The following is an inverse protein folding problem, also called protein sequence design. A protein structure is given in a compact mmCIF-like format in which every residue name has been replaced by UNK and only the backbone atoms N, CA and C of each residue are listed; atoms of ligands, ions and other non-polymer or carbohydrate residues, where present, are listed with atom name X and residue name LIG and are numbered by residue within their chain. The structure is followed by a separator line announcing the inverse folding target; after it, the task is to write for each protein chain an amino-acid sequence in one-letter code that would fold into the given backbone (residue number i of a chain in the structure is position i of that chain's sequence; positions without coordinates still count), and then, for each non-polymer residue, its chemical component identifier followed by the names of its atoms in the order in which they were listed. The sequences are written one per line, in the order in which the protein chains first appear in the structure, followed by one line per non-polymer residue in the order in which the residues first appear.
data_IF_407846315205
#
_entry.id   IF_407846315205
#
_cell.length_a   1.000
_cell.length_b   1.000
_cell.length_c   1.000
_cell.angle_alpha   90.00
_cell.angle_beta   90.00
_cell.angle_gamma   90.00
#
_symmetry.space_group_name_H-M   'P 1'
#
loop_
_entity.id
_entity.type
_entity.pdbx_description
1 polymer ?
#
# COMPACT_ATOMS: atom_id res chain seq x y z
N UNK A 1 -10.22 0.96 24.45
CA UNK A 1 -10.60 -0.70 24.28
C UNK A 1 -10.88 -1.17 22.86
N UNK A 2 -10.16 -2.06 22.74
CA UNK A 2 -10.41 -2.94 21.40
C UNK A 2 -11.09 -3.97 21.70
N UNK A 3 -12.77 -3.88 21.51
CA UNK A 3 -13.28 -5.19 21.07
C UNK A 3 -13.07 -6.23 20.34
N UNK A 4 -12.49 -7.73 20.84
CA UNK A 4 -12.10 -8.86 19.97
C UNK A 4 -13.20 -10.17 19.52
N UNK A 5 -14.39 -9.99 19.83
CA UNK A 5 -15.35 -10.47 19.61
C UNK A 5 -15.56 -11.02 18.15
N UNK A 6 -15.09 -9.98 17.48
CA UNK A 6 -14.32 -10.33 15.95
C UNK A 6 -13.26 -9.58 15.36
N UNK A 7 -12.44 -10.48 14.69
CA UNK A 7 -11.20 -9.77 14.26
C UNK A 7 -11.48 -8.66 13.74
N UNK A 8 -12.47 -8.93 12.39
CA UNK A 8 -12.16 -7.33 12.06
C UNK A 8 -14.99 -7.70 11.23
N UNK A 9 -14.88 -7.26 12.30
CA UNK A 9 -16.30 -6.72 11.83
C UNK A 9 -17.08 -6.41 10.29
N UNK A 10 -17.82 -6.94 9.95
CA UNK A 10 -18.50 -7.22 8.45
C UNK A 10 -18.48 -5.34 8.28
N UNK A 11 -18.94 -4.64 9.10
CA UNK A 11 -19.21 -3.15 9.18
C UNK A 11 -18.67 -2.28 8.76
N UNK A 12 -17.17 -2.52 9.31
CA UNK A 12 -16.03 -1.94 8.75
C UNK A 12 -15.58 -2.33 7.78
N UNK A 13 -15.68 -3.36 6.90
CA UNK A 13 -15.21 -3.91 5.41
C UNK A 13 -15.67 -3.02 4.77
N UNK A 14 -17.07 -1.88 4.02
CA UNK A 14 -16.57 -1.46 3.26
C UNK A 14 -16.60 -0.09 3.38
N UNK A 15 -15.96 0.73 2.53
CA UNK A 15 -15.46 2.02 2.11
C UNK A 15 -16.55 3.08 2.68
N UNK A 16 -16.92 4.25 3.41
CA UNK A 16 -18.17 5.10 3.02
C UNK A 16 -18.23 5.70 1.56
N UNK A 17 -19.64 5.87 1.27
CA UNK A 17 -19.71 6.43 -0.03
C UNK A 17 -18.76 8.21 -0.71
N UNK A 18 -18.78 8.11 -1.55
CA UNK A 18 -18.13 9.36 -2.26
C UNK A 18 -19.47 10.04 -2.30
N UNK A 19 -18.99 11.54 -1.77
CA UNK A 19 -20.21 12.91 -2.46
C UNK A 19 -20.11 13.02 -3.50
N UNK A 20 -19.30 12.29 -4.25
CA UNK A 20 -19.21 12.61 -5.87
C UNK A 20 -19.38 11.12 -6.61
N UNK A 21 -20.16 10.33 -6.08
CA UNK A 21 -19.65 8.83 -6.75
C UNK A 21 -19.95 9.11 -8.05
N UNK A 22 -21.10 9.69 -8.84
CA UNK A 22 -21.37 9.98 -10.00
C UNK A 22 -20.67 10.45 -10.79
N UNK A 23 -19.81 10.91 -10.34
CA UNK A 23 -18.46 10.98 -10.96
C UNK A 23 -17.48 10.85 -11.40
N UNK A 24 -17.34 9.33 -10.54
CA UNK A 24 -16.14 8.69 -10.84
C UNK A 24 -16.26 7.70 -11.88
N UNK A 25 -17.18 7.48 -12.58
CA UNK A 25 -16.74 7.21 -14.13
C UNK A 25 -16.74 7.85 -15.22
N UNK A 26 -16.43 9.50 -14.55
CA UNK A 26 -16.28 10.49 -16.05
C UNK A 26 -14.91 10.10 -16.31
N UNK A 27 -14.82 10.29 -17.87
CA UNK A 27 -13.57 10.05 -18.62
C UNK A 27 -12.34 10.79 -17.94
N UNK A 28 -11.46 10.33 -17.62
CA UNK A 28 -10.03 11.50 -17.75
C UNK A 28 -9.40 10.88 -18.90
N UNK A 29 -8.53 11.77 -19.74
CA UNK A 29 -7.68 10.99 -20.99
C UNK A 29 -6.28 10.71 -19.94
N UNK A 30 -5.70 9.19 -20.58
CA UNK A 30 -4.50 8.85 -20.07
C UNK A 30 -3.12 10.01 -20.36
N UNK A 31 -2.60 9.74 -19.39
CA UNK A 31 -1.47 10.64 -19.52
C UNK A 31 -0.22 10.13 -21.07
N UNK A 32 -0.58 9.78 -21.78
CA UNK A 32 0.13 9.15 -23.03
C UNK A 32 -0.72 10.40 -24.17
N UNK A 33 -2.16 10.53 -23.67
CA UNK A 33 -2.92 11.41 -24.37
C UNK A 33 -2.87 12.88 -24.41
N UNK A 34 -2.81 13.48 -23.01
CA UNK A 34 -2.66 14.94 -22.54
C UNK A 34 -2.01 15.05 -21.42
N UNK A 35 -1.50 16.58 -21.32
CA UNK A 35 -0.53 16.67 -20.21
C UNK A 35 -1.44 17.32 -18.75
N UNK A 36 -0.44 16.80 -17.95
CA UNK A 36 -0.81 16.59 -16.34
C UNK A 36 -1.82 17.65 -16.23
N UNK A 37 -1.15 18.89 -16.33
CA UNK A 37 -2.42 20.13 -16.83
C UNK A 37 -3.45 20.18 -16.84
N UNK A 38 -3.99 19.26 -18.39
CA UNK A 38 -5.06 19.23 -18.92
C UNK A 38 -5.67 18.66 -18.05
N UNK A 39 -5.40 17.29 -18.31
CA UNK A 39 -5.67 16.35 -17.04
C UNK A 39 -6.18 16.64 -15.47
N UNK A 40 -5.77 17.65 -15.46
CA UNK A 40 -6.47 18.13 -13.63
C UNK A 40 -7.07 19.71 -14.12
N UNK A 41 -7.23 20.25 -15.25
CA UNK A 41 -8.38 21.25 -15.99
C UNK A 41 -9.80 20.53 -15.85
N UNK A 42 -9.71 19.37 -16.69
CA UNK A 42 -11.03 18.33 -16.58
C UNK A 42 -11.36 17.75 -15.52
N UNK A 43 -10.14 17.35 -14.42
CA UNK A 43 -10.85 16.91 -13.20
C UNK A 43 -11.74 17.74 -12.13
N UNK A 44 -11.02 19.11 -12.68
CA UNK A 44 -11.87 20.54 -11.92
C UNK A 44 -13.32 20.88 -12.11
N UNK A 45 -12.89 21.51 -13.76
CA UNK A 45 -14.22 21.36 -14.87
C UNK A 45 -15.43 20.43 -14.42
N UNK A 46 -14.84 19.53 -14.45
CA UNK A 46 -15.87 18.06 -14.69
C UNK A 46 -16.54 17.35 -13.05
N UNK A 47 -15.37 18.25 -12.45
CA UNK A 47 -15.82 17.75 -10.55
C UNK A 47 -15.51 16.05 -10.29
N UNK A 48 -14.55 15.54 -11.44
CA UNK A 48 -13.73 13.97 -11.08
C UNK A 48 -13.09 13.82 -9.98
N UNK A 49 -12.86 12.96 -9.39
CA UNK A 49 -12.56 12.52 -7.94
C UNK A 49 -11.03 11.82 -8.32
N UNK A 50 -9.88 12.13 -7.51
CA UNK A 50 -8.60 12.01 -7.86
C UNK A 50 -8.84 10.41 -7.21
N UNK A 51 -9.37 9.93 -6.51
CA UNK A 51 -9.70 8.70 -5.56
C UNK A 51 -10.43 7.56 -6.66
N UNK A 52 -9.63 6.10 -6.00
CA UNK A 52 -10.76 5.22 -6.51
C UNK A 52 -10.89 4.29 -5.21
N UNK A 53 -11.72 3.41 -5.18
CA UNK A 53 -11.94 2.30 -4.32
C UNK A 53 -11.21 1.08 -4.40
N UNK A 54 -10.29 1.00 -3.38
CA UNK A 54 -9.47 -0.89 -3.58
C UNK A 54 -10.30 -1.46 -3.04
N UNK A 55 -9.81 -2.46 -3.39
CA UNK A 55 -10.09 -4.03 -2.54
C UNK A 55 -8.57 -4.34 -1.71
N UNK A 56 -8.48 -4.79 -0.33
CA UNK A 56 -7.66 -5.08 0.26
C UNK A 56 -8.05 -6.50 0.73
N UNK A 57 -7.36 -7.65 0.38
CA UNK A 57 -7.85 -9.01 0.73
C UNK A 57 -6.99 -9.14 2.25
N UNK A 58 -7.90 -10.00 2.92
CA UNK A 58 -7.96 -10.79 4.25
C UNK A 58 -7.46 -11.99 3.98
N UNK A 59 -8.38 -12.45 3.26
CA UNK A 59 -7.72 -14.45 2.58
C UNK A 59 -8.81 -14.14 1.31
N UNK A 60 -8.60 -15.55 0.59
CA UNK A 60 -9.31 -15.63 -0.79
C UNK A 60 -10.62 -15.38 -0.90
N UNK A 61 -11.20 -14.92 0.01
CA UNK A 61 -12.93 -14.48 -0.22
C UNK A 61 -13.03 -13.66 1.03
N UNK A 62 -12.46 -12.91 1.40
CA UNK A 62 -12.83 -11.73 2.08
C UNK A 62 -11.83 -10.81 2.03
N UNK A 63 -12.48 -9.50 1.66
CA UNK A 63 -11.33 -8.13 1.41
C UNK A 63 -12.29 -7.01 2.25
N UNK A 64 -11.47 -5.93 2.16
CA UNK A 64 -12.15 -4.93 2.60
C UNK A 64 -11.78 -3.82 1.44
N UNK A 65 -12.67 -2.55 1.42
CA UNK A 65 -12.71 -1.34 0.81
C UNK A 65 -11.94 0.14 1.26
N UNK A 66 -11.28 0.14 0.63
CA UNK A 66 -10.41 1.71 1.04
C UNK A 66 -10.43 2.78 -0.10
N UNK A 67 -10.30 4.10 -0.02
CA UNK A 67 -10.30 4.98 -0.92
C UNK A 67 -9.00 5.31 -1.29
N UNK A 68 -8.06 5.23 -2.72
CA UNK A 68 -7.01 4.90 -2.69
C UNK A 68 -6.78 6.20 -3.66
N UNK A 69 -5.59 7.01 -3.45
CA UNK A 69 -5.26 8.35 -4.03
C UNK A 69 -4.41 7.87 -5.42
N UNK A 70 -4.81 8.04 -6.75
CA UNK A 70 -4.92 7.86 -8.04
C UNK A 70 -3.26 8.72 -8.29
N UNK A 71 -2.32 8.04 -8.45
CA UNK A 71 -0.83 8.82 -8.39
C UNK A 71 -1.15 9.81 -10.06
N UNK A 72 -0.35 11.12 -9.86
CA UNK A 72 -0.93 11.49 -11.03
C UNK A 72 -2.25 12.59 -11.13
N UNK A 73 -2.88 12.24 -10.41
CA UNK A 73 -4.55 13.23 -10.19
C UNK A 73 -4.39 13.79 -9.07
N UNK A 74 -5.17 14.74 -9.21
CA UNK A 74 -5.88 15.96 -8.13
C UNK A 74 -6.36 15.22 -7.29
N UNK A 75 -6.12 15.93 -5.96
CA UNK A 75 -7.28 15.59 -5.13
C UNK A 75 -7.98 16.79 -5.00
N UNK A 76 -9.59 16.71 -4.96
CA UNK A 76 -10.57 17.87 -4.44
C UNK A 76 -10.42 17.76 -3.05
N UNK A 77 -11.34 18.42 -2.93
CA UNK A 77 -11.43 19.49 -1.39
C UNK A 77 -12.16 17.99 -0.62
N UNK A 78 -13.31 17.62 -1.36
CA UNK A 78 -14.14 16.38 -1.12
C UNK A 78 -13.22 14.71 -1.08
N UNK A 79 -12.39 14.95 -1.66
CA UNK A 79 -11.54 13.60 -1.93
C UNK A 79 -10.81 13.56 -0.45
N UNK A 80 -10.32 14.53 -0.05
CA UNK A 80 -9.43 14.53 0.98
C UNK A 80 -10.42 14.58 1.88
N UNK A 81 -11.89 15.11 2.60
CA UNK A 81 -12.79 15.05 3.70
C UNK A 81 -13.13 14.08 3.86
N UNK A 82 -12.82 13.20 2.73
CA UNK A 82 -13.67 11.85 2.59
C UNK A 82 -12.39 10.72 3.10
N UNK A 83 -11.11 10.48 2.54
CA UNK A 83 -9.72 10.12 3.33
C UNK A 83 -9.85 10.42 4.23
N UNK A 84 -9.88 11.75 5.26
CA UNK A 84 -9.85 12.16 6.49
C UNK A 84 -10.22 11.58 7.28
N UNK A 85 -12.14 11.69 7.08
CA UNK A 85 -13.00 10.99 7.43
C UNK A 85 -12.77 9.38 7.56
N UNK A 86 -12.28 9.26 6.56
CA UNK A 86 -12.39 7.25 6.81
C UNK A 86 -11.23 6.60 7.56
N UNK A 87 -10.08 7.37 7.65
CA UNK A 87 -8.73 7.30 8.22
C UNK A 87 -9.08 6.68 9.47
N UNK A 88 -9.99 7.02 9.96
CA UNK A 88 -10.04 6.24 11.71
C UNK A 88 -10.55 4.49 11.56
N UNK A 89 -11.20 4.54 10.42
CA UNK A 89 -11.62 2.92 9.78
C UNK A 89 -10.97 2.03 9.73
N UNK A 90 -9.90 2.53 8.58
CA UNK A 90 -8.80 1.83 8.44
C UNK A 90 -7.70 1.62 9.26
N UNK A 91 -7.41 2.75 9.90
CA UNK A 91 -6.58 2.55 11.07
C UNK A 91 -7.04 1.39 12.25
N UNK A 92 -8.21 1.21 12.29
CA UNK A 92 -8.97 0.07 13.17
C UNK A 92 -8.40 -1.39 12.60
N UNK A 93 -8.75 -1.23 11.37
CA UNK A 93 -8.42 -2.73 10.42
C UNK A 93 -7.18 -2.57 11.16
N UNK A 94 -6.03 -1.90 10.29
CA UNK A 94 -4.31 -2.24 10.41
C UNK A 94 -4.58 -2.29 11.85
N UNK A 95 -4.87 -1.64 12.70
CA UNK A 95 -4.71 -2.01 14.43
C UNK A 95 -5.02 -3.65 14.79
N UNK A 96 -6.32 -3.83 14.20
CA UNK A 96 -6.08 -5.30 14.00
C UNK A 96 -5.33 -6.27 13.80
N UNK A 97 -4.92 -5.80 12.48
CA UNK A 97 -4.23 -6.91 11.87
C UNK A 97 -2.71 -6.94 12.40
N UNK A 98 -1.88 -5.38 12.76
CA UNK A 98 -0.88 -5.56 13.63
C UNK A 98 -0.64 -6.25 14.59
N UNK A 99 -1.95 -6.03 15.48
CA UNK A 99 -2.06 -6.83 16.79
C UNK A 99 -1.90 -8.21 16.55
N UNK A 100 -2.09 -8.95 15.67
CA UNK A 100 -2.40 -10.22 15.35
C UNK A 100 -0.88 -10.92 14.82
N UNK A 101 -0.64 -10.03 13.73
CA UNK A 101 0.40 -10.43 13.02
C UNK A 101 1.60 -9.88 13.47
N UNK A 102 1.67 -8.86 13.77
CA UNK A 102 3.11 -8.10 13.80
C UNK A 102 3.16 -6.97 12.37
N UNK A 103 3.63 -5.57 12.90
CA UNK A 103 4.25 -4.50 11.52
C UNK A 103 5.83 -4.97 11.87
N UNK A 104 6.59 -4.81 10.65
CA UNK A 104 7.63 -3.94 10.55
C UNK A 104 7.77 -2.71 9.57
N UNK A 105 8.44 -2.17 10.51
CA UNK A 105 8.44 -0.55 9.79
C UNK A 105 9.85 -0.47 9.65
N UNK A 106 10.05 0.73 8.37
CA UNK A 106 11.13 0.69 7.24
C UNK A 106 11.18 2.04 6.98
N UNK A 107 12.17 2.62 6.92
CA UNK A 107 12.84 3.66 6.50
C UNK A 107 13.41 3.76 5.09
N UNK A 108 14.42 4.62 4.40
CA UNK A 108 14.96 4.19 3.42
C UNK A 108 16.26 3.39 3.97
N UNK A 109 16.67 3.54 5.37
CA UNK A 109 17.88 2.99 5.83
C UNK A 109 17.89 2.12 6.94
N UNK A 110 16.59 1.32 7.08
CA UNK A 110 16.09 0.24 7.96
C UNK A 110 17.44 -1.42 7.18
N UNK A 111 17.78 -1.37 7.95
CA UNK A 111 17.98 -2.92 7.95
C UNK A 111 17.12 -3.95 8.06
N UNK A 112 17.03 -4.56 7.02
CA UNK A 112 15.62 -5.97 6.21
C UNK A 112 16.32 -7.02 6.35
N UNK A 113 17.12 -7.57 7.75
CA UNK A 113 17.71 -8.76 7.95
C UNK A 113 16.28 -9.45 8.88
N UNK A 114 16.85 -11.00 9.35
CA UNK A 114 16.11 -11.20 9.76
C UNK A 114 15.79 -11.35 11.23
N UNK A 115 16.65 -10.12 11.69
CA UNK A 115 17.37 -10.00 13.66
C UNK A 115 15.86 -8.76 13.92
N UNK A 116 14.51 -8.31 13.13
CA UNK A 116 13.64 -7.25 13.09
C UNK A 116 12.64 -7.77 13.95
N UNK A 117 12.33 -6.92 15.15
CA UNK A 117 11.33 -7.31 16.01
C UNK A 117 10.17 -6.75 15.53
N UNK A 118 8.65 -7.61 15.23
CA UNK A 118 7.73 -6.68 15.02
C UNK A 118 6.55 -5.85 16.18
N UNK A 119 6.24 -4.86 15.69
CA UNK A 119 5.53 -4.23 16.65
C UNK A 119 4.30 -4.67 16.45
N UNK A 120 3.23 -5.05 17.83
CA UNK A 120 2.19 -5.60 17.46
C UNK A 120 1.19 -4.15 18.26
N UNK A 121 1.83 -3.10 18.26
CA UNK A 121 0.68 -2.30 18.30
C UNK A 121 0.87 -0.83 17.44
N UNK A 122 -0.88 -0.60 16.80
CA UNK A 122 -0.39 0.11 15.77
C UNK A 122 -0.21 1.76 16.11
N UNK A 123 -0.44 2.00 17.30
CA UNK A 123 -0.28 3.69 17.76
C UNK A 123 1.78 3.60 17.71
N UNK A 124 2.29 2.56 18.13
CA UNK A 124 3.83 2.52 18.01
C UNK A 124 4.23 2.83 16.62
N UNK A 125 3.07 2.09 15.89
CA UNK A 125 3.89 2.49 14.12
C UNK A 125 3.13 4.03 13.70
N UNK A 126 2.30 4.72 13.97
CA UNK A 126 2.05 6.02 13.78
C UNK A 126 2.97 6.90 14.62
N UNK A 127 3.54 6.53 15.60
CA UNK A 127 4.57 7.14 16.04
C UNK A 127 5.87 7.26 15.56
N UNK A 128 6.34 5.76 15.15
CA UNK A 128 7.76 5.58 14.01
C UNK A 128 7.12 7.00 12.77
N UNK A 129 5.87 7.03 12.00
CA UNK A 129 5.86 7.90 10.83
C UNK A 129 5.91 9.13 11.02
N UNK A 130 5.42 9.68 12.52
CA UNK A 130 5.42 10.77 13.05
C UNK A 130 7.12 11.24 13.61
N UNK A 131 8.03 10.44 13.91
CA UNK A 131 9.50 10.50 14.06
C UNK A 131 10.33 10.85 12.45
N UNK A 132 9.63 10.34 11.58
CA UNK A 132 9.62 10.61 9.64
C UNK A 132 9.08 12.10 9.47
N UNK A 133 8.14 12.44 10.52
CA UNK A 133 8.06 13.83 10.00
C UNK A 133 6.70 13.97 9.19
N UNK A 134 5.59 12.65 9.52
CA UNK A 134 4.56 12.25 9.63
C UNK A 134 3.46 12.47 10.20
N UNK A 135 3.51 14.01 10.86
CA UNK A 135 2.27 14.75 11.05
C UNK A 135 0.68 14.34 11.12
N UNK A 136 0.66 14.65 9.74
CA UNK A 136 -0.40 14.31 9.02
C UNK A 136 0.08 12.91 7.84
N UNK A 137 -0.53 12.02 7.57
CA UNK A 137 -0.80 11.34 6.53
C UNK A 137 -2.01 10.59 6.12
N UNK A 138 -1.48 10.30 5.10
CA UNK A 138 -2.40 9.12 4.23
C UNK A 138 -1.74 8.08 3.77
N UNK A 139 -2.28 6.50 3.48
CA UNK A 139 -1.82 5.56 3.06
C UNK A 139 -2.49 5.12 1.94
N UNK A 140 -1.11 3.92 1.51
CA UNK A 140 -1.18 3.44 0.77
C UNK A 140 -1.28 2.05 0.96
N UNK A 141 -1.76 1.36 0.74
CA UNK A 141 -2.07 -0.38 1.26
C UNK A 141 -2.26 -1.13 0.16
N UNK A 142 -1.02 -1.75 -0.07
CA UNK A 142 -1.11 -2.72 -1.06
C UNK A 142 -1.42 -4.07 -0.81
N UNK A 143 -2.11 -5.30 -0.92
CA UNK A 143 -1.74 -6.66 -0.79
C UNK A 143 -1.06 -7.44 -1.83
N UNK A 144 -0.10 -8.02 -0.63
CA UNK A 144 1.15 -9.04 -1.37
C UNK A 144 1.01 -10.12 -1.74
N UNK A 145 0.42 -10.93 -2.61
CA UNK A 145 -0.03 -12.42 -2.51
C UNK A 145 1.44 -13.37 -2.56
N UNK A 146 1.45 -14.42 -2.16
CA UNK A 146 2.62 -15.86 -1.72
C UNK A 146 3.02 -15.47 -2.96
N UNK A 147 3.95 -15.66 -2.80
CA UNK A 147 4.98 -15.48 -4.40
C UNK A 147 6.61 -16.14 -4.18
N UNK A 148 6.76 -17.38 -4.72
CA UNK A 148 7.92 -18.07 -4.76
C UNK A 148 8.83 -17.90 -6.23
N UNK A 149 9.89 -17.11 -6.07
CA UNK A 149 10.78 -16.63 -7.65
C UNK A 149 11.69 -17.06 -7.29
N UNK A 150 12.44 -17.25 -8.35
CA UNK A 150 13.96 -17.02 -8.57
C UNK A 150 15.01 -15.91 -8.18
N UNK A 151 15.83 -15.81 -7.45
CA UNK A 151 16.43 -14.72 -7.22
C UNK A 151 17.86 -14.16 -8.02
N UNK A 152 17.46 -13.29 -9.00
CA UNK A 152 18.63 -13.03 -9.79
C UNK A 152 19.41 -12.22 -9.47
N UNK A 153 18.97 -11.61 -8.17
CA UNK A 153 20.24 -10.56 -7.63
C UNK A 153 21.48 -10.54 -7.07
N UNK A 154 21.58 -11.84 -7.26
CA UNK A 154 22.70 -12.50 -6.96
C UNK A 154 24.01 -13.09 -7.99
N UNK A 155 23.18 -13.53 -8.99
CA UNK A 155 23.94 -13.48 -10.26
C UNK A 155 24.59 -12.90 -10.41
N UNK A 156 26.38 -13.19 -10.76
CA UNK A 156 27.14 -12.55 -11.10
C UNK A 156 27.10 -12.35 -12.36
N UNK A 157 27.07 -11.49 -12.56
CA UNK A 157 27.11 -10.83 -13.93
C UNK A 157 28.22 -11.82 -14.98
N UNK A 158 28.39 -12.61 -15.44
CA UNK A 158 29.62 -12.57 -16.73
C UNK A 158 29.05 -13.74 -17.90
N UNK A 159 28.11 -14.71 -17.71
CA UNK A 159 28.21 -15.71 -18.93
C UNK A 159 26.30 -16.19 -19.16
N UNK A 160 26.64 -16.63 -20.00
CA UNK A 160 24.95 -16.60 -20.90
C UNK A 160 24.53 -17.41 -20.37
N UNK A 161 23.98 -17.52 -18.93
CA UNK A 161 23.69 -19.01 -18.54
C UNK A 161 23.39 -18.46 -17.00
N UNK A 162 22.68 -17.28 -16.87
CA UNK A 162 22.34 -16.96 -15.32
C UNK A 162 21.45 -17.78 -15.02
N UNK A 163 21.77 -19.05 -13.52
CA UNK A 163 21.49 -19.85 -13.23
C UNK A 163 21.02 -19.01 -11.98
N UNK A 164 20.06 -18.82 -10.95
CA UNK A 164 19.47 -18.36 -10.07
C UNK A 164 20.18 -19.07 -8.82
N UNK A 165 20.87 -18.59 -8.21
CA UNK A 165 21.75 -19.62 -6.97
C UNK A 165 20.73 -19.41 -5.58
N UNK A 166 19.39 -18.85 -5.81
CA UNK A 166 18.46 -18.66 -4.74
C UNK A 166 16.98 -18.56 -5.25
N UNK A 167 16.19 -19.35 -4.47
CA UNK A 167 14.73 -19.13 -4.53
C UNK A 167 14.61 -18.00 -3.64
N UNK A 168 13.68 -17.25 -3.88
CA UNK A 168 13.46 -16.40 -2.69
C UNK A 168 11.69 -16.71 -2.48
N UNK A 169 11.23 -16.91 -1.34
CA UNK A 169 9.89 -16.97 -0.95
C UNK A 169 9.27 -15.78 0.07
N UNK A 170 8.09 -14.85 -0.44
CA UNK A 170 7.45 -14.23 0.14
C UNK A 170 6.25 -14.70 0.41
N UNK A 171 5.64 -14.62 1.69
CA UNK A 171 4.32 -15.02 2.42
C UNK A 171 3.78 -13.89 2.35
N UNK A 172 2.28 -14.60 2.15
CA UNK A 172 1.22 -13.26 1.70
C UNK A 172 1.34 -12.02 2.93
N UNK A 173 1.44 -10.53 2.66
CA UNK A 173 1.54 -9.65 3.15
C UNK A 173 1.12 -8.47 2.60
N UNK A 174 0.66 -6.89 3.85
CA UNK A 174 0.28 -6.42 3.33
C UNK A 174 1.17 -5.65 3.47
N UNK A 175 1.63 -4.47 2.99
CA UNK A 175 2.59 -3.09 2.60
C UNK A 175 1.50 -2.09 2.55
N UNK A 176 2.09 -1.11 3.63
CA UNK A 176 1.44 0.51 3.77
C UNK A 176 2.44 1.12 3.96
N UNK A 177 2.28 2.16 2.81
CA UNK A 177 3.48 3.17 2.12
C UNK A 177 2.16 4.55 2.87
N UNK A 178 3.21 5.56 3.87
CA UNK A 178 2.65 6.93 4.91
C UNK A 178 3.04 7.76 3.58
N UNK A 179 1.95 8.52 3.38
CA UNK A 179 2.03 9.73 2.40
C UNK A 179 1.78 11.10 2.97
N UNK A 180 2.19 11.95 2.02
CA UNK A 180 1.76 13.16 1.92
C UNK A 180 1.08 13.75 0.99
N UNK A 181 0.36 15.18 1.57
CA UNK A 181 -0.48 15.56 0.29
C UNK A 181 0.01 16.98 0.75
N UNK A 182 0.13 17.65 -1.12
CA UNK A 182 0.77 18.81 -0.97
C UNK A 182 -0.12 19.44 -1.38
N UNK A 183 -0.41 20.98 -1.01
CA UNK A 183 -1.63 21.85 -1.85
C UNK A 183 -1.73 22.26 -3.07
N UNK A 184 -2.15 22.53 -4.12
CA UNK A 184 -2.43 22.99 -5.65
C UNK A 184 -2.92 23.35 -5.79
N UNK A 185 -2.83 24.45 -7.02
CA UNK A 185 -4.00 24.85 -7.34
C UNK A 185 -5.15 24.06 -7.67
N UNK A 186 -6.03 24.48 -6.98
CA UNK A 186 -7.55 24.13 -7.00
C UNK A 186 -7.64 22.30 -6.29
N UNK A 187 -7.21 21.73 -5.16
CA UNK A 187 -7.24 20.97 -4.99
C UNK A 187 -5.39 20.58 -4.09
N UNK A 188 -5.43 18.84 -4.35
CA UNK A 188 -3.86 18.67 -3.26
C UNK A 188 -3.77 17.32 -4.27
N UNK A 189 -2.37 17.32 -4.15
CA UNK A 189 -1.96 15.98 -5.09
C UNK A 189 -0.54 15.05 -3.74
N UNK A 190 -0.40 14.25 -4.26
CA UNK A 190 0.56 12.99 -3.65
C UNK A 190 1.68 13.55 -3.54
N UNK A 191 3.08 13.95 -2.78
CA UNK A 191 3.98 14.64 -2.80
C UNK A 191 4.93 13.71 -3.51
N UNK A 192 5.51 14.08 -4.92
CA UNK A 192 6.16 13.62 -5.87
C UNK A 192 7.47 12.80 -5.05
N UNK A 193 8.57 13.42 -3.99
CA UNK A 193 9.74 13.17 -3.39
C UNK A 193 8.88 12.09 -2.38
N UNK A 194 8.54 10.43 -2.35
CA UNK A 194 8.30 10.36 -1.52
C UNK A 194 9.31 9.63 -0.23
N UNK A 195 9.05 10.59 0.77
CA UNK A 195 9.81 9.70 1.64
C UNK A 195 9.51 8.60 2.34
N UNK A 196 10.58 7.38 1.59
CA UNK A 196 10.48 6.26 2.18
C UNK A 196 10.24 5.61 3.84
N UNK A 197 8.57 5.52 4.34
CA UNK A 197 8.64 5.16 5.83
C UNK A 197 6.74 4.33 5.24
N UNK A 198 7.08 3.07 5.80
CA UNK A 198 5.74 2.06 5.71
C UNK A 198 6.21 0.91 6.64
N UNK A 199 5.28 0.64 6.56
CA UNK A 199 5.12 -1.05 7.65
C UNK A 199 4.53 -2.09 6.91
N UNK A 200 4.92 -3.31 6.85
CA UNK A 200 4.54 -4.28 6.28
C UNK A 200 3.83 -5.69 7.40
N UNK A 201 3.26 -5.76 7.22
CA UNK A 201 2.46 -7.08 8.25
C UNK A 201 2.96 -8.26 7.05
N UNK A 202 3.51 -9.36 8.04
CA UNK A 202 3.84 -10.60 7.27
C UNK A 202 3.08 -11.79 7.99
N UNK A 203 2.40 -12.33 7.33
CA UNK A 203 1.27 -13.93 7.15
C UNK A 203 2.46 -15.43 7.99
N UNK A 204 4.16 -14.81 7.52
CA UNK A 204 4.85 -15.85 7.96
C UNK A 204 6.23 -15.07 7.34
N UNK A 205 7.44 -15.94 8.06
CA UNK A 205 8.36 -14.95 7.70
C UNK A 205 8.81 -15.11 6.08
N UNK A 206 9.13 -14.47 5.47
CA UNK A 206 10.14 -14.36 3.75
C UNK A 206 11.68 -14.69 4.23
N UNK A 207 12.19 -15.41 2.90
CA UNK A 207 13.21 -16.21 3.01
C UNK A 207 14.04 -16.36 1.92
N UNK A 208 15.38 -16.09 1.68
CA UNK A 208 15.90 -16.83 0.72
C UNK A 208 16.17 -18.12 0.89
N UNK A 209 16.46 -19.13 0.07
CA UNK A 209 17.15 -20.63 0.08
C UNK A 209 18.31 -20.66 -0.86
N UNK A 210 19.18 -20.70 -0.35
CA UNK A 210 20.07 -21.30 -1.48
C UNK A 210 19.89 -22.67 -2.14
N UNK A 211 20.27 -23.04 -3.77
CA UNK A 211 19.65 -24.05 -4.05
C UNK A 211 20.11 -25.42 -3.68
N UNK A 212 22.01 -25.02 -3.99
CA UNK A 212 23.32 -26.25 -3.72
C UNK A 212 23.13 -26.62 -2.11
N UNK A 213 23.29 -25.82 -0.99
CA UNK A 213 23.62 -25.78 -0.04
C UNK A 213 22.23 -26.02 1.09
N UNK A 214 21.16 -25.72 0.47
CA UNK A 214 19.39 -25.96 0.81
C UNK A 214 19.40 -24.56 2.45
N UNK A 215 20.61 -24.23 2.34
CA UNK A 215 20.73 -22.87 3.94
C UNK A 215 19.51 -22.04 3.37
N UNK A 216 19.20 -21.54 4.73
CA UNK A 216 17.96 -20.66 4.57
C UNK A 216 18.52 -18.97 5.27
N UNK A 217 18.07 -17.50 4.81
CA UNK A 217 18.22 -16.54 5.76
C UNK A 217 16.90 -15.81 5.42
N UNK A 218 16.68 -15.02 6.46
CA UNK A 218 15.54 -14.36 6.85
C UNK A 218 15.79 -13.21 5.72
N UNK A 219 14.71 -12.33 5.14
CA UNK A 219 14.99 -11.27 4.57
C UNK A 219 13.23 -10.49 4.19
N UNK A 220 13.12 -9.57 4.78
CA UNK A 220 11.89 -8.63 4.36
C UNK A 220 11.91 -7.75 3.21
N UNK A 221 13.33 -7.61 2.56
CA UNK A 221 13.40 -6.94 1.04
C UNK A 221 13.52 -7.37 -0.06
N UNK A 222 12.51 -8.74 0.05
CA UNK A 222 12.73 -9.57 -1.42
C UNK A 222 11.62 -8.94 -2.75
N UNK A 223 10.99 -8.36 -2.39
CA UNK A 223 10.02 -7.89 -3.54
C UNK A 223 9.45 -8.40 -4.70
N UNK A 224 9.79 -9.97 -4.48
CA UNK A 224 8.85 -10.55 -5.50
C UNK A 224 7.66 -11.05 -5.79
N UNK A 225 6.78 -10.78 -4.81
CA UNK A 225 5.54 -10.44 -4.85
C UNK A 225 5.37 -9.32 -5.54
N UNK A 226 3.77 -9.03 -6.44
CA UNK A 226 3.55 -7.82 -7.28
C UNK A 226 1.91 -7.97 -5.90
N UNK A 227 2.03 -6.46 -6.60
CA UNK A 227 0.42 -6.25 -5.68
C UNK A 227 -0.93 -6.41 -6.22
N UNK A 228 -1.49 -6.73 -5.38
CA UNK A 228 -2.83 -7.42 -6.48
C UNK A 228 -3.71 -6.44 -6.30
N UNK A 229 -3.16 -5.50 -7.53
CA UNK A 229 -3.87 -4.15 -7.63
C UNK A 229 -6.03 -4.64 -8.02
N UNK A 230 -6.57 -4.68 -7.40
CA UNK A 230 -8.37 -4.73 -7.71
C UNK A 230 -9.30 -3.64 -7.33
N UNK A 231 -9.70 -2.32 -8.47
CA UNK A 231 -10.19 -1.63 -8.11
C UNK A 231 -11.55 -1.22 -8.94
N UNK A 232 -12.54 -0.38 -8.05
CA UNK A 232 -13.87 0.05 -8.54
C UNK A 232 -13.29 1.28 -9.16
N UNK A 233 -14.16 1.99 -10.16
CA UNK A 233 -13.96 2.19 -11.52
C UNK A 233 -13.19 4.13 -11.16
N UNK A 234 -12.38 4.39 -12.52
CA UNK A 234 -12.66 3.64 -13.84
C UNK A 234 -11.88 3.31 -14.63
N UNK A 235 -10.78 1.83 -13.74
CA UNK A 235 -9.87 1.25 -14.66
C UNK A 235 -10.45 0.01 -15.06
N UNK A 236 -11.53 -0.48 -15.26
CA UNK A 236 -11.91 -1.69 -16.01
C UNK A 236 -12.61 -1.21 -17.28
N UNK A 237 -11.83 -1.29 -18.39
CA UNK A 237 -11.87 -1.53 -19.70
C UNK A 237 -10.51 -2.06 -20.07
#
# INVERSE_FOLDING_TARGET
MIDFDSLIHEEVLLAPPHPLEQNLELPIPDYRSASVQEIREIQRRDRIPGVVKRFVFLDADTFWEYWWCVPGRILLPEDVELLARDLSRVENILAKLIWLFGGFCFTKNSHRDGEQIPIHNWQDVIKFAQQQGFESYFLDIDFMPLAIKHDFRHSTSDETDSQASHIAVEPAHWHIEFLRLIPTLGGFELQDQKIVCSCQIWTGKPFLKHLASGISSTRYDLWVARPMDITQPPWLK
#
